data_IF_912847212501
#
_entry.id   IF_912847212501
#
_cell.length_a   1.000
_cell.length_b   1.000
_cell.length_c   1.000
_cell.angle_alpha   90.00
_cell.angle_beta   90.00
_cell.angle_gamma   90.00
#
_symmetry.space_group_name_H-M   'P 1'
#
loop_
_entity.id
_entity.type
_entity.pdbx_description
1 polymer ?
#
# COMPACT_ATOMS: atom_id res chain seq x y z
N UNK A 1 -7.68 16.80 10.89
CA UNK A 1 -7.08 16.41 9.63
C UNK A 1 -7.07 15.03 9.60
N UNK A 2 -7.97 14.51 8.68
CA UNK A 2 -7.59 13.33 8.30
C UNK A 2 -6.22 12.44 7.87
N UNK A 3 -6.09 11.13 8.30
CA UNK A 3 -4.87 10.42 8.09
C UNK A 3 -4.87 9.68 7.19
N UNK A 4 -3.88 8.97 6.76
CA UNK A 4 -3.85 7.47 6.17
C UNK A 4 -3.32 6.58 6.31
N UNK A 5 -3.74 5.64 6.27
CA UNK A 5 -3.91 4.42 7.04
C UNK A 5 -2.37 3.35 6.66
N UNK A 6 -2.30 2.70 7.38
CA UNK A 6 -1.19 1.15 6.42
C UNK A 6 -1.57 0.17 8.09
N UNK A 7 -2.12 -0.74 7.26
CA UNK A 7 -2.51 -2.11 8.00
C UNK A 7 -1.72 -3.43 7.50
N UNK A 8 -1.21 -3.83 9.05
CA UNK A 8 -0.03 -4.76 8.75
C UNK A 8 -0.06 -5.67 9.89
N UNK A 9 -0.01 -7.15 9.39
CA UNK A 9 0.30 -8.26 10.00
C UNK A 9 2.06 -8.57 10.17
N UNK A 10 2.19 -9.47 11.25
CA UNK A 10 3.57 -10.35 11.29
C UNK A 10 3.99 -10.69 10.03
N UNK A 11 5.19 -10.70 9.37
CA UNK A 11 5.60 -11.49 8.02
C UNK A 11 5.05 -10.20 6.89
N UNK A 12 5.18 -9.05 7.26
CA UNK A 12 4.76 -7.93 6.32
C UNK A 12 6.39 -7.63 5.51
N UNK A 13 6.67 -7.24 4.45
CA UNK A 13 7.67 -6.74 3.74
C UNK A 13 8.20 -5.54 4.32
N UNK A 14 9.44 -5.70 4.83
CA UNK A 14 9.91 -4.72 5.52
C UNK A 14 9.80 -2.95 4.82
N UNK A 15 10.38 -3.19 3.10
CA UNK A 15 10.59 -1.63 2.46
C UNK A 15 9.36 -1.61 2.37
N UNK A 16 8.64 -2.40 2.06
CA UNK A 16 7.11 -1.83 1.36
C UNK A 16 6.80 -1.21 2.58
N UNK A 17 6.63 -1.77 3.82
CA UNK A 17 6.25 -0.96 4.92
C UNK A 17 6.33 0.77 5.22
N UNK A 18 7.80 0.30 5.66
CA UNK A 18 8.43 1.79 6.04
C UNK A 18 9.20 2.77 4.78
N UNK A 19 8.90 2.53 3.64
CA UNK A 19 9.54 3.68 2.67
C UNK A 19 8.13 4.55 2.73
N UNK A 20 6.75 3.84 2.28
CA UNK A 20 5.78 4.43 1.73
C UNK A 20 5.57 5.27 3.48
N UNK A 21 5.40 4.85 4.33
CA UNK A 21 5.06 5.52 5.56
C UNK A 21 6.27 6.68 5.80
N UNK A 22 7.67 6.56 5.47
CA UNK A 22 8.64 8.08 4.85
C UNK A 22 8.25 8.53 4.17
N UNK A 23 8.09 8.03 3.07
CA UNK A 23 7.77 9.67 2.03
C UNK A 23 6.10 9.93 1.73
N UNK A 24 5.44 9.43 2.51
CA UNK A 24 4.30 10.27 3.13
C UNK A 24 4.13 11.08 4.17
N UNK A 25 5.41 10.88 5.09
CA UNK A 25 5.45 11.70 6.31
C UNK A 25 5.90 13.12 5.84
N UNK A 26 7.44 12.67 4.72
CA UNK A 26 7.83 13.91 4.61
C UNK A 26 6.96 14.39 3.30
N UNK A 27 6.19 14.47 2.55
CA UNK A 27 4.96 14.87 2.29
C UNK A 27 4.24 15.67 2.88
N UNK A 28 3.92 15.87 4.53
CA UNK A 28 3.47 16.40 5.34
C UNK A 28 1.82 15.53 5.23
N UNK A 29 2.14 14.40 5.27
CA UNK A 29 0.53 13.65 5.44
C UNK A 29 1.01 12.55 6.98
N UNK A 30 0.07 12.85 7.00
CA UNK A 30 -0.55 11.93 8.80
C UNK A 30 -0.33 10.38 8.40
N UNK A 31 0.23 9.48 8.57
CA UNK A 31 -0.09 8.38 8.45
C UNK A 31 0.18 7.37 10.39
N UNK A 32 -0.91 6.33 10.16
CA UNK A 32 -0.91 5.41 11.36
C UNK A 32 -0.61 4.31 10.60
N UNK A 33 0.57 3.62 11.27
CA UNK A 33 0.35 2.17 11.19
C UNK A 33 -0.63 1.26 11.99
N UNK A 34 -1.48 0.38 12.00
CA UNK A 34 -2.35 -0.48 12.61
C UNK A 34 -1.71 -1.54 12.66
N UNK A 35 -1.51 -2.21 14.18
CA UNK A 35 -0.96 -3.72 13.56
C UNK A 35 -2.57 -4.75 13.96
N UNK A 36 -2.63 -5.57 13.60
CA UNK A 36 -3.59 -6.97 13.39
C UNK A 36 -2.77 -7.98 14.35
N UNK A 37 -1.99 -7.75 15.07
CA UNK A 37 -1.65 -8.50 15.85
C UNK A 37 -2.01 -8.53 17.70
N UNK A 38 -1.63 -8.84 18.11
CA UNK A 38 -1.63 -9.11 19.61
C UNK A 38 -0.90 -7.94 20.52
N UNK A 39 -0.09 -7.57 19.93
CA UNK A 39 1.50 -6.54 20.14
C UNK A 39 1.13 -5.25 19.28
N UNK A 40 1.78 -4.04 19.60
CA UNK A 40 2.36 -2.92 18.44
C UNK A 40 3.78 -3.19 18.19
N UNK A 41 4.27 -4.51 18.46
CA UNK A 41 5.50 -4.90 17.95
C UNK A 41 5.47 -5.21 16.68
N UNK A 42 5.68 -5.61 15.73
CA UNK A 42 5.80 -6.01 14.27
C UNK A 42 7.17 -6.70 14.25
N UNK A 43 6.92 -8.31 13.37
CA UNK A 43 7.88 -8.73 13.21
C UNK A 43 7.94 -8.73 11.44
N UNK A 44 8.85 -8.13 10.88
CA UNK A 44 8.51 -8.44 9.22
C UNK A 44 9.46 -9.18 8.77
N UNK A 45 8.83 -9.70 7.52
CA UNK A 45 9.53 -10.77 6.70
C UNK A 45 11.26 -11.36 6.56
N UNK A 46 11.58 -10.49 7.43
CA UNK A 46 13.42 -10.43 7.47
C UNK A 46 14.28 -10.23 8.44
N UNK A 47 12.95 -10.52 9.53
CA UNK A 47 13.71 -10.24 10.73
C UNK A 47 13.67 -8.55 11.46
N UNK A 48 13.69 -7.93 11.25
CA UNK A 48 13.04 -6.39 11.39
C UNK A 48 12.23 -5.94 12.28
N UNK A 49 12.43 -5.67 13.40
CA UNK A 49 11.00 -5.52 14.82
C UNK A 49 10.76 -4.09 14.44
N UNK A 50 9.74 -3.39 14.33
CA UNK A 50 9.33 -2.41 14.57
C UNK A 50 8.23 -2.14 15.33
N UNK A 51 7.79 -0.86 15.52
CA UNK A 51 6.53 -0.42 16.51
C UNK A 51 5.44 -0.10 15.77
N UNK A 52 4.18 -0.35 15.63
CA UNK A 52 2.78 0.18 14.58
C UNK A 52 2.64 1.90 15.75
N UNK A 53 2.01 2.61 14.80
CA UNK A 53 1.33 3.80 15.91
C UNK A 53 -0.13 3.62 16.89
N UNK A 54 -0.67 2.23 16.58
CA UNK A 54 -1.98 2.28 17.09
C UNK A 54 -2.17 0.29 16.66
N UNK A 55 -3.46 0.31 17.72
CA UNK A 55 -3.81 -1.48 17.57
C UNK A 55 -5.28 -1.61 16.23
N UNK A 56 -5.17 -2.72 15.89
CA UNK A 56 -6.46 -2.70 14.55
C UNK A 56 -7.71 -1.98 15.50
N UNK A 57 -8.20 -2.53 16.29
CA UNK A 57 -9.41 -2.59 16.83
C UNK A 57 -9.48 -1.01 17.61
N UNK A 58 -8.52 -0.15 17.12
CA UNK A 58 -8.79 0.94 18.07
C UNK A 58 -8.59 2.27 17.09
N UNK A 59 -8.74 1.56 15.60
CA UNK A 59 -8.98 2.37 13.62
C UNK A 59 -10.71 2.93 14.01
N UNK A 60 -11.09 4.23 13.97
CA UNK A 60 -11.92 5.05 13.64
C UNK A 60 -11.67 5.50 12.45
N UNK A 61 -12.39 4.80 11.18
CA UNK A 61 -12.58 4.86 9.87
C UNK A 61 -12.73 6.40 9.73
N UNK A 62 -13.51 7.20 10.56
CA UNK A 62 -13.81 8.48 9.76
C UNK A 62 -12.40 9.43 9.58
N UNK A 63 -11.73 8.95 10.61
CA UNK A 63 -9.96 9.85 11.13
C UNK A 63 -9.67 9.44 9.69
N UNK A 64 -9.91 8.32 8.76
CA UNK A 64 -8.94 8.35 7.62
C UNK A 64 -9.61 8.77 6.29
N UNK A 65 -8.76 9.13 5.54
CA UNK A 65 -8.98 9.54 3.93
C UNK A 65 -8.41 8.12 2.84
N UNK A 66 -7.71 7.16 3.45
CA UNK A 66 -7.49 6.20 2.43
C UNK A 66 -6.23 5.34 3.58
N UNK A 67 -6.47 3.95 2.59
CA UNK A 67 -5.51 2.66 3.32
C UNK A 67 -4.28 2.19 2.31
N UNK A 68 -3.14 1.66 3.21
CA UNK A 68 -2.47 0.94 2.22
C UNK A 68 -2.38 -0.36 2.71
N UNK A 69 -2.42 -1.45 1.98
CA UNK A 69 -1.61 -2.71 2.17
C UNK A 69 -0.61 -3.14 1.35
N UNK A 70 0.95 -3.36 2.27
CA UNK A 70 2.09 -3.77 1.92
C UNK A 70 1.91 -5.08 1.88
N UNK A 71 2.81 -5.88 1.17
CA UNK A 71 3.25 -7.32 1.08
C UNK A 71 4.07 -7.62 2.05
N UNK A 72 4.53 -8.82 1.75
CA UNK A 72 5.37 -9.75 2.55
C UNK A 72 3.77 -10.87 2.53
N UNK A 73 4.62 -12.45 1.63
CA UNK A 73 3.36 -13.61 1.75
C UNK A 73 2.56 -13.67 3.15
N UNK A 74 3.41 -13.71 4.24
CA UNK A 74 2.48 -14.19 5.55
C UNK A 74 2.07 -13.07 5.79
N UNK A 75 2.52 -12.10 5.90
CA UNK A 75 1.65 -10.31 6.73
C UNK A 75 0.36 -10.71 5.62
N UNK A 76 0.56 -10.67 4.41
CA UNK A 76 -0.75 -10.33 3.49
C UNK A 76 -1.86 -11.49 3.26
N UNK A 77 -1.49 -12.86 3.81
CA UNK A 77 -2.62 -13.69 4.03
C UNK A 77 -2.94 -13.75 5.13
N UNK A 78 -2.02 -13.31 6.29
CA UNK A 78 -2.63 -13.00 7.68
C UNK A 78 -4.14 -11.72 7.53
N UNK A 79 -3.87 -11.09 6.65
CA UNK A 79 -4.69 -9.85 6.57
C UNK A 79 -5.92 -10.33 5.41
N UNK A 80 -5.37 -11.11 4.27
CA UNK A 80 -6.65 -11.63 3.42
C UNK A 80 -7.61 -12.72 4.32
N UNK A 81 -6.91 -13.34 5.28
CA UNK A 81 -7.89 -14.61 6.24
C UNK A 81 -8.78 -13.74 6.98
N UNK A 82 -8.41 -12.30 7.22
CA UNK A 82 -8.80 -11.72 8.60
C UNK A 82 -9.90 -10.73 8.15
N UNK A 83 -11.47 -11.45 8.41
CA UNK A 83 -12.63 -10.92 7.78
C UNK A 83 -12.92 -9.28 8.35
N UNK A 84 -12.24 -8.96 9.55
CA UNK A 84 -12.42 -7.60 9.82
C UNK A 84 -11.67 -6.76 9.23
N UNK A 85 -10.54 -6.92 8.64
CA UNK A 85 -9.67 -6.28 7.73
C UNK A 85 -10.33 -5.93 6.36
N UNK A 86 -10.70 -7.50 5.30
CA UNK A 86 -11.43 -7.43 4.24
C UNK A 86 -12.75 -6.46 4.47
N UNK A 87 -13.66 -6.17 5.60
CA UNK A 87 -14.93 -5.44 5.84
C UNK A 87 -14.14 -4.00 6.02
N UNK A 88 -13.04 -3.95 6.72
CA UNK A 88 -12.98 -2.42 6.51
C UNK A 88 -12.19 -1.87 4.98
N UNK A 89 -11.66 -2.67 4.15
CA UNK A 89 -11.40 -2.46 2.50
C UNK A 89 -12.85 -2.28 1.85
N UNK A 90 -13.68 -3.42 2.18
CA UNK A 90 -14.95 -2.91 1.31
C UNK A 90 -15.48 -1.57 1.82
N UNK A 91 -15.67 -1.19 3.26
CA UNK A 91 -16.07 0.03 3.42
C UNK A 91 -15.30 1.06 2.91
N UNK A 92 -14.24 1.24 2.55
CA UNK A 92 -12.93 1.71 2.21
C UNK A 92 -13.39 2.45 0.70
N UNK A 93 -13.67 1.21 0.11
CA UNK A 93 -13.85 1.57 -1.69
C UNK A 93 -15.33 1.74 -1.40
N UNK A 94 -16.29 1.17 -0.94
CA UNK A 94 -17.78 1.85 -0.99
C UNK A 94 -18.17 3.21 -0.47
N UNK A 95 -16.56 3.86 0.25
CA UNK A 95 -16.60 5.16 0.48
C UNK A 95 -15.91 6.15 -0.87
N UNK A 96 -15.57 5.43 -1.67
CA UNK A 96 -14.24 6.09 -2.65
C UNK A 96 -13.17 6.52 -1.83
N UNK A 97 -13.14 5.89 -0.73
CA UNK A 97 -11.57 6.47 -0.48
C UNK A 97 -10.50 5.93 -0.97
N UNK A 98 -9.33 6.37 -0.68
CA UNK A 98 -7.89 6.01 -1.64
C UNK A 98 -7.60 4.79 -0.65
N UNK A 99 -7.18 3.69 -1.85
CA UNK A 99 -6.73 2.51 -1.45
C UNK A 99 -5.29 1.93 -2.04
N UNK A 100 -4.32 1.57 -1.54
CA UNK A 100 -3.32 1.23 -1.94
C UNK A 100 -3.02 -0.46 -1.05
N UNK A 101 -2.30 -1.20 -2.69
CA UNK A 101 -1.67 -2.48 -2.07
C UNK A 101 -0.25 -2.68 -2.68
N UNK A 102 0.87 -3.60 -2.91
CA UNK A 102 1.87 -3.72 -3.11
C UNK A 102 2.13 -5.33 -3.01
N UNK A 103 2.41 -5.71 -4.29
CA UNK A 103 3.68 -7.05 -3.73
C UNK A 103 2.74 -8.19 -3.63
N UNK A 104 2.39 -8.80 -2.63
CA UNK A 104 1.05 -9.60 -2.12
C UNK A 104 0.27 -8.93 -1.59
N UNK A 105 -0.03 -8.02 -1.04
CA UNK A 105 -1.06 -6.96 -1.03
C UNK A 105 -2.46 -7.22 -1.42
N UNK A 106 -2.12 -6.95 -2.89
CA UNK A 106 -3.52 -6.76 -3.93
C UNK A 106 -4.13 -8.11 -3.68
N UNK A 107 -3.79 -9.43 -3.00
CA UNK A 107 -4.49 -10.51 -2.78
C UNK A 107 -5.67 -10.06 -2.10
N UNK A 108 -5.33 -9.58 -0.95
CA UNK A 108 -6.05 -9.36 0.03
C UNK A 108 -7.59 -7.96 -0.73
N UNK A 109 -7.54 -7.32 -1.84
CA UNK A 109 -8.13 -6.51 -2.28
C UNK A 109 -9.12 -7.41 -3.18
N UNK A 110 -8.24 -8.38 -3.90
CA UNK A 110 -8.70 -9.16 -4.52
C UNK A 110 -10.00 -10.40 -3.59
N UNK A 111 -9.50 -10.66 -2.45
CA UNK A 111 -10.38 -11.30 -1.32
C UNK A 111 -11.33 -10.54 -0.91
N UNK A 112 -11.40 -8.93 -0.86
CA UNK A 112 -12.51 -8.50 -0.71
C UNK A 112 -13.51 -8.04 -1.71
N UNK A 113 -12.84 -8.48 -3.02
CA UNK A 113 -13.95 -8.26 -4.20
C UNK A 113 -14.38 -6.96 -4.95
N UNK A 114 -13.39 -6.58 -4.36
CA UNK A 114 -13.55 -4.86 -4.74
C UNK A 114 -12.74 -4.80 -6.25
N UNK A 115 -11.48 -5.54 -6.56
CA UNK A 115 -11.33 -5.74 -7.90
C UNK A 115 -12.49 -6.30 -8.94
N UNK A 116 -13.39 -6.78 -8.94
CA UNK A 116 -13.90 -7.39 -9.81
C UNK A 116 -14.92 -6.76 -11.13
N UNK A 117 -14.45 -5.11 -11.01
CA UNK A 117 -14.32 -3.91 -12.27
C UNK A 117 -13.07 -3.42 -12.40
N UNK A 118 -12.19 -3.61 -11.74
CA UNK A 118 -11.25 -2.76 -11.52
C UNK A 118 -9.38 -3.64 -12.51
N UNK A 119 -8.92 -2.71 -12.56
CA UNK A 119 -7.46 -3.33 -14.06
C UNK A 119 -6.82 -2.99 -12.07
N UNK A 120 -5.70 -4.14 -11.68
CA UNK A 120 -4.85 -4.20 -11.06
C UNK A 120 -3.53 -4.98 -10.80
N UNK A 121 -2.84 -4.95 -10.85
CA UNK A 121 -1.26 -5.85 -10.82
C UNK A 121 -1.15 -6.32 -9.14
N UNK A 122 0.16 -7.33 -9.25
CA UNK A 122 0.37 -7.78 -7.85
C UNK A 122 2.17 -7.99 -7.94
N UNK A 123 2.63 -8.72 -6.84
CA UNK A 123 4.18 -9.78 -7.17
C UNK A 123 3.75 -10.29 -8.58
N UNK A 124 4.15 -11.31 -9.39
CA UNK A 124 4.17 -12.30 -10.57
C UNK A 124 3.61 -12.99 -9.63
N UNK A 125 4.23 -13.94 -9.02
CA UNK A 125 3.74 -15.16 -8.55
C UNK A 125 1.95 -15.00 -7.73
N UNK A 126 1.61 -13.92 -7.84
CA UNK A 126 0.59 -14.06 -6.96
C UNK A 126 -0.67 -13.90 -8.07
N UNK A 127 -0.42 -13.77 -9.38
CA UNK A 127 -1.17 -13.85 -10.54
C UNK A 127 -2.23 -14.34 -10.48
N UNK A 128 -1.94 -15.26 -10.01
CA UNK A 128 -3.52 -16.85 -9.95
C UNK A 128 -3.99 -16.73 -8.67
N UNK A 129 -3.94 -16.25 -7.93
CA UNK A 129 -4.33 -15.58 -6.61
C UNK A 129 -5.22 -13.87 -7.29
N UNK A 130 -5.08 -13.95 -7.86
CA UNK A 130 -6.09 -12.54 -8.39
C UNK A 130 -6.81 -12.59 -9.02
N UNK A 131 -7.76 -13.88 -9.08
CA UNK A 131 -8.61 -14.64 -10.01
C UNK A 131 -10.09 -13.82 -10.44
N UNK A 132 -10.46 -12.92 -8.77
CA UNK A 132 -11.38 -12.32 -8.97
C UNK A 132 -11.32 -10.36 -9.56
N UNK A 133 -10.06 -10.58 -10.42
CA UNK A 133 -9.53 -8.68 -11.20
C UNK A 133 -9.98 -8.74 -12.53
N UNK A 134 -10.66 -7.82 -12.92
CA UNK A 134 -11.19 -7.51 -13.78
C UNK A 134 -10.02 -7.79 -15.01
N UNK A 135 -8.65 -7.71 -14.92
CA UNK A 135 -7.78 -6.78 -15.98
C UNK A 135 -6.65 -7.28 -14.86
N UNK A 136 -6.17 -8.13 -14.99
CA UNK A 136 -4.58 -8.24 -14.79
C UNK A 136 -3.19 -7.76 -15.13
N UNK A 137 -2.99 -6.16 -15.15
CA UNK A 137 -1.91 -6.18 -15.57
C UNK A 137 -0.55 -6.27 -15.16
N UNK A 138 0.15 -6.56 -16.47
CA UNK A 138 1.88 -7.10 -16.11
C UNK A 138 3.22 -6.31 -16.45
N UNK A 139 2.43 -5.41 -17.38
CA UNK A 139 3.24 -4.29 -18.02
C UNK A 139 3.76 -3.00 -17.46
N UNK A 140 3.19 -2.81 -16.56
CA UNK A 140 2.97 -1.58 -15.86
C UNK A 140 3.35 -2.00 -14.14
N UNK A 141 4.61 -0.90 -13.69
CA UNK A 141 5.22 -0.81 -12.39
C UNK A 141 3.90 -0.23 -11.22
N UNK A 142 2.98 0.52 -11.67
CA UNK A 142 2.20 1.08 -10.66
C UNK A 142 0.51 1.34 -11.99
N UNK A 143 -0.02 0.60 -11.29
CA UNK A 143 -1.72 0.70 -11.59
C UNK A 143 -2.53 1.18 -10.96
N UNK A 144 -3.02 2.67 -11.76
CA UNK A 144 -4.08 3.26 -10.89
C UNK A 144 -5.54 2.88 -11.56
N UNK A 145 -6.09 2.83 -10.54
CA UNK A 145 -8.07 2.50 -11.79
C UNK A 145 -8.92 2.92 -10.11
N UNK A 146 -9.46 4.24 -10.51
CA UNK A 146 -10.40 4.90 -10.17
C UNK A 146 -10.05 4.94 -8.14
N UNK A 147 -10.29 4.68 -7.28
CA UNK A 147 -9.49 5.46 -5.99
C UNK A 147 -8.89 4.09 -5.83
N UNK A 148 -8.85 2.89 -6.37
CA UNK A 148 -7.75 2.11 -6.11
C UNK A 148 -5.90 2.37 -6.99
N UNK A 149 -4.93 2.12 -6.41
CA UNK A 149 -3.77 2.22 -6.74
C UNK A 149 -2.75 0.37 -6.48
N UNK A 150 -2.55 -0.13 -7.27
CA UNK A 150 -1.69 -1.38 -6.81
C UNK A 150 0.09 -1.23 -7.48
N UNK A 151 0.62 -2.12 -6.84
CA UNK A 151 1.91 -2.38 -7.81
C UNK A 151 2.83 -3.52 -7.35
N UNK A 152 3.89 -3.70 -8.18
CA UNK A 152 4.83 -4.93 -8.08
C UNK A 152 5.28 -5.75 -7.29
N UNK A 153 6.20 -5.12 -6.47
CA UNK A 153 7.06 -5.04 -5.20
C UNK A 153 8.14 -4.53 -4.91
N UNK A 154 8.80 -5.09 -3.96
CA UNK A 154 9.72 -3.55 -2.83
C UNK A 154 10.70 -2.71 -3.66
N UNK A 155 10.97 -3.07 -4.83
CA UNK A 155 12.42 -2.01 -5.71
C UNK A 155 11.36 -1.27 -6.41
N UNK A 156 9.86 -1.44 -6.37
CA UNK A 156 8.99 -0.18 -7.01
C UNK A 156 8.21 0.54 -5.97
N UNK A 157 8.15 0.29 -4.43
CA UNK A 157 8.09 0.90 -3.51
C UNK A 157 7.80 2.20 -3.44
N UNK A 158 8.45 2.77 -4.12
CA UNK A 158 8.99 4.85 -3.87
C UNK A 158 8.44 4.81 -4.72
N UNK A 159 8.33 4.29 -6.13
CA UNK A 159 7.43 4.85 -7.10
C UNK A 159 5.58 4.64 -6.87
N UNK A 160 5.62 3.66 -6.12
CA UNK A 160 3.90 3.76 -5.48
C UNK A 160 3.62 4.64 -4.71
N UNK A 161 5.01 5.11 -3.80
CA UNK A 161 4.36 5.84 -2.66
C UNK A 161 4.21 7.92 -3.41
N UNK A 162 5.28 7.61 -4.03
CA UNK A 162 5.23 9.41 -5.18
C UNK A 162 4.05 9.16 -5.62
N UNK A 163 3.30 7.89 -6.32
CA UNK A 163 1.82 8.27 -6.93
C UNK A 163 1.28 8.45 -5.87
N UNK A 164 1.03 7.83 -5.04
CA UNK A 164 0.33 8.56 -3.66
C UNK A 164 0.17 9.61 -3.15
N UNK A 165 1.41 10.20 -3.49
CA UNK A 165 1.57 11.76 -3.03
C UNK A 165 1.14 12.64 -4.10
N UNK A 166 1.01 12.10 -5.32
CA UNK A 166 0.46 12.81 -6.47
C UNK A 166 -1.02 12.59 -6.07
N UNK A 167 -1.61 11.94 -5.87
CA UNK A 167 -3.13 11.59 -5.90
C UNK A 167 -3.57 12.54 -4.51
N UNK A 168 -2.76 12.57 -3.40
CA UNK A 168 -3.44 12.60 -1.87
C UNK A 168 -2.89 14.39 -2.08
N UNK A 169 -1.69 14.61 -2.63
CA UNK A 169 -1.26 16.46 -2.68
C UNK A 169 -1.29 16.96 -4.14
N UNK A 170 -1.15 16.77 -4.40
CA UNK A 170 -0.11 17.21 -6.34
C UNK A 170 0.67 16.56 -6.78
N UNK A 171 1.25 16.98 -7.95
CA UNK A 171 2.35 16.36 -8.69
C UNK A 171 3.60 17.13 -8.15
N UNK A 172 3.31 18.46 -7.61
CA UNK A 172 4.66 19.28 -7.43
C UNK A 172 5.22 18.95 -6.13
N UNK A 173 4.12 18.40 -5.25
CA UNK A 173 4.79 17.88 -3.88
C UNK A 173 5.91 16.56 -4.74
N UNK A 174 5.33 15.58 -4.82
CA UNK A 174 5.55 14.32 -5.50
C UNK A 174 7.01 14.73 -6.50
N UNK A 175 7.23 15.63 -7.04
CA UNK A 175 8.98 15.92 -7.70
C UNK A 175 9.64 16.52 -6.09
N UNK A 176 9.23 17.51 -6.00
CA UNK A 176 10.03 17.86 -4.19
C UNK A 176 10.52 16.45 -3.68
N UNK A 177 9.56 15.53 -3.37
CA UNK A 177 10.03 14.28 -2.27
C UNK A 177 11.21 13.43 -3.40
N UNK A 178 10.48 13.10 -5.20
CA UNK A 178 11.04 12.86 -6.01
C UNK A 178 13.23 13.35 -5.83
N UNK A 179 12.77 14.79 -5.62
CA UNK A 179 14.02 15.59 -5.42
C UNK A 179 14.96 15.24 -4.04
N UNK A 180 14.55 15.26 -3.03
CA UNK A 180 14.48 15.43 -1.91
C UNK A 180 15.28 13.79 -1.72
N UNK A 181 14.63 12.93 -2.36
CA UNK A 181 14.96 11.28 -2.29
C UNK A 181 16.26 10.68 -3.45
N UNK A 182 16.51 11.71 -4.31
CA UNK A 182 17.42 11.25 -5.21
C UNK A 182 17.09 10.25 -6.59
N UNK A 183 15.65 10.34 -6.81
CA UNK A 183 14.99 9.69 -7.71
C UNK A 183 15.26 10.37 -9.51
N UNK A 184 15.08 11.23 -9.08
CA UNK A 184 15.82 12.06 -10.30
C UNK A 184 17.33 11.93 -10.62
N UNK A 185 17.93 11.60 -10.12
CA UNK A 185 19.57 11.20 -10.31
C UNK A 185 19.09 9.75 -10.95
N UNK A 186 18.47 8.98 -10.53
CA UNK A 186 18.33 7.67 -11.28
C UNK A 186 17.69 7.41 -12.14
N UNK A 187 16.58 8.40 -12.23
CA UNK A 187 15.96 8.39 -13.96
C UNK A 187 16.98 8.51 -14.86
N UNK A 188 17.58 10.07 -14.92
CA UNK A 188 18.56 10.67 -15.57
C UNK A 188 19.65 9.23 -15.56
N UNK A 189 20.33 8.62 -14.83
CA UNK A 189 21.72 7.66 -15.00
C UNK A 189 20.70 6.24 -15.96
N UNK A 190 19.71 6.06 -15.44
CA UNK A 190 19.16 5.07 -16.42
C UNK A 190 18.17 5.68 -17.93
N UNK A 191 17.69 6.62 -17.88
CA UNK A 191 17.24 7.59 -19.20
C UNK A 191 15.83 6.93 -18.93
N UNK A 192 14.99 7.14 -18.25
CA UNK A 192 13.70 6.86 -17.54
C UNK A 192 12.92 8.36 -17.26
N UNK A 193 11.87 8.37 -16.91
CA UNK A 193 11.00 9.37 -16.39
C UNK A 193 9.51 8.66 -15.76
N UNK A 194 9.13 8.64 -14.81
CA UNK A 194 7.89 7.85 -13.61
C UNK A 194 6.93 9.32 -13.53
#
# INVERSE_FOLDING_TARGET
MKKFLVIVANGNETIEVLTVVDYLRRADIKVDIASTEEDLYLLTSHDVTYKADIMFDEIKEDDYFGLYIPGGTKGAYSLRDNEKVLDLVRRFDDEEKIIAAICAGPVVLNEAGILSNKKATSFPSMKDEMDKTKTYVEDEIVVTDGNITTSRGAALTNYLALKLIEIIKNREVAKDIKHQTQHEAVEKYFGFEF
#
